data_IF_454238471433
#
_entry.id   IF_454238471433
#
_cell.length_a   1.000
_cell.length_b   1.000
_cell.length_c   1.000
_cell.angle_alpha   90.00
_cell.angle_beta   90.00
_cell.angle_gamma   90.00
#
_symmetry.space_group_name_H-M   'P 1'
#
loop_
_entity.id
_entity.type
_entity.pdbx_description
1 polymer ?
#
# COMPACT_ATOMS: atom_id res chain seq x y z
N UNK A 1 -21.38 -66.45 13.44
CA UNK A 1 -20.11 -66.52 12.93
C UNK A 1 -20.23 -66.37 11.40
N UNK A 2 -20.73 -65.03 10.92
CA UNK A 2 -21.04 -64.19 9.27
C UNK A 2 -20.35 -63.34 9.47
N UNK A 3 -19.64 -63.38 8.03
CA UNK A 3 -18.71 -62.13 7.84
C UNK A 3 -19.63 -60.54 7.59
N UNK A 4 -19.64 -59.57 7.71
CA UNK A 4 -19.93 -58.06 6.96
C UNK A 4 -18.35 -57.64 6.64
N UNK A 5 -17.88 -57.92 5.71
CA UNK A 5 -17.32 -57.05 5.23
C UNK A 5 -18.25 -55.55 4.29
N UNK A 6 -18.67 -54.42 5.30
CA UNK A 6 -18.68 -52.75 4.34
C UNK A 6 -17.61 -52.33 4.11
N UNK A 7 -17.54 -52.28 2.65
CA UNK A 7 -16.82 -51.46 2.13
C UNK A 7 -17.02 -49.95 2.22
N UNK A 8 -16.36 -49.47 2.90
CA UNK A 8 -17.09 -47.71 3.04
C UNK A 8 -15.60 -47.21 2.25
N UNK A 9 -16.21 -46.97 0.84
CA UNK A 9 -15.50 -46.00 -0.09
C UNK A 9 -14.86 -44.89 0.55
N UNK A 10 -13.60 -44.82 0.43
CA UNK A 10 -12.91 -43.39 0.47
C UNK A 10 -13.52 -42.59 -0.19
N UNK A 11 -14.48 -41.79 0.20
CA UNK A 11 -14.62 -40.57 -0.77
C UNK A 11 -13.56 -40.00 -0.79
N UNK A 12 -12.46 -39.31 -1.81
CA UNK A 12 -11.79 -38.35 -1.33
C UNK A 12 -12.96 -37.25 -1.32
N UNK A 13 -12.83 -37.04 0.30
CA UNK A 13 -12.54 -35.42 0.76
C UNK A 13 -11.59 -34.76 -0.06
N UNK A 14 -12.10 -34.09 -0.97
CA UNK A 14 -11.61 -32.45 -1.45
C UNK A 14 -11.12 -31.92 0.06
N UNK A 15 -9.95 -32.02 0.65
CA UNK A 15 -9.70 -31.44 1.60
C UNK A 15 -10.08 -29.46 0.99
N UNK A 16 -11.18 -29.31 2.09
CA UNK A 16 -11.54 -27.38 1.38
C UNK A 16 -10.16 -26.95 1.93
N UNK A 17 -9.49 -26.41 0.85
CA UNK A 17 -8.46 -25.02 1.01
C UNK A 17 -8.82 -24.33 1.85
N UNK A 18 -8.45 -23.73 2.76
CA UNK A 18 -8.63 -22.07 3.47
C UNK A 18 -8.27 -20.89 2.81
N UNK A 19 -9.68 -20.93 2.01
CA UNK A 19 -10.06 -19.26 1.20
C UNK A 19 -9.08 -17.85 1.55
N UNK A 20 -8.43 -17.99 2.60
CA UNK A 20 -7.93 -17.01 3.37
C UNK A 20 -6.41 -17.28 2.80
N UNK A 21 -5.64 -18.00 3.16
CA UNK A 21 -4.11 -18.74 3.44
C UNK A 21 -3.84 -19.51 2.57
N UNK A 22 -4.52 -20.50 2.00
CA UNK A 22 -4.34 -21.41 0.81
C UNK A 22 -4.15 -22.97 2.10
N UNK A 23 -3.80 -22.85 2.88
CA UNK A 23 -3.99 -24.17 3.91
C UNK A 23 -4.70 -25.02 4.16
N UNK A 24 -4.64 -26.35 4.60
CA UNK A 24 -5.68 -27.13 4.07
C UNK A 24 -6.68 -27.04 5.64
N UNK A 25 -7.87 -26.88 5.19
CA UNK A 25 -9.20 -26.79 6.02
C UNK A 25 -9.75 -27.82 6.65
N UNK A 26 -9.45 -28.17 7.94
CA UNK A 26 -9.85 -29.16 8.58
C UNK A 26 -10.99 -28.72 9.52
N UNK A 27 -11.24 -27.84 10.45
CA UNK A 27 -11.97 -27.47 11.22
C UNK A 27 -12.99 -26.15 10.76
N UNK A 28 -13.26 -25.64 11.83
CA UNK A 28 -14.66 -24.60 12.10
C UNK A 28 -13.80 -23.41 11.73
N UNK A 29 -12.65 -23.45 11.96
CA UNK A 29 -11.07 -21.71 11.92
C UNK A 29 -10.51 -22.54 11.19
N UNK A 30 -9.69 -22.15 10.27
CA UNK A 30 -8.35 -22.33 9.42
C UNK A 30 -7.53 -22.03 11.04
N UNK A 31 -6.57 -23.14 10.63
CA UNK A 31 -5.53 -23.48 11.39
C UNK A 31 -4.23 -22.36 11.14
N UNK A 32 -4.37 -21.83 9.85
CA UNK A 32 -2.60 -21.04 10.22
C UNK A 32 -3.63 -19.90 9.98
N UNK A 33 -4.40 -19.44 9.91
CA UNK A 33 -4.67 -17.87 9.76
C UNK A 33 -5.80 -17.35 10.71
N UNK A 34 -6.64 -18.25 11.42
CA UNK A 34 -7.60 -18.36 12.44
C UNK A 34 -8.89 -18.22 11.88
N UNK A 35 -8.80 -18.22 10.38
CA UNK A 35 -10.33 -17.58 9.55
C UNK A 35 -11.68 -18.74 10.24
N UNK A 36 -12.23 -17.82 10.23
CA UNK A 36 -14.06 -18.27 10.52
C UNK A 36 -14.23 -18.95 9.15
N UNK A 37 -14.45 -20.31 9.24
CA UNK A 37 -14.74 -21.05 7.84
C UNK A 37 -16.87 -21.41 7.83
N UNK A 38 -16.94 -21.01 9.19
CA UNK A 38 -19.16 -20.83 9.42
C UNK A 38 -19.36 -19.53 8.87
N UNK A 39 -18.61 -18.59 8.77
CA UNK A 39 -19.67 -17.30 8.51
C UNK A 39 -20.19 -17.32 6.76
N UNK A 40 -20.47 -18.02 6.36
CA UNK A 40 -21.05 -18.67 4.28
C UNK A 40 -22.34 -18.29 5.17
N UNK A 41 -23.02 -17.15 5.59
CA UNK A 41 -24.36 -16.93 5.75
C UNK A 41 -25.20 -16.26 4.26
N UNK A 42 -24.75 -17.14 3.08
CA UNK A 42 -25.33 -16.29 1.64
C UNK A 42 -25.69 -17.99 0.99
N UNK A 43 -26.42 -18.99 1.93
CA UNK A 43 -26.46 -20.41 1.20
C UNK A 43 -26.87 -20.70 -0.22
N UNK A 44 -27.49 -19.56 -1.30
CA UNK A 44 -27.65 -19.69 -2.52
C UNK A 44 -26.58 -19.62 -3.29
N UNK A 45 -25.56 -19.32 -3.17
CA UNK A 45 -24.77 -18.79 -3.84
C UNK A 45 -23.21 -19.34 -3.34
N UNK A 46 -23.58 -20.53 -2.26
CA UNK A 46 -22.13 -21.62 -1.85
C UNK A 46 -20.74 -20.88 -1.49
N UNK A 47 -20.16 -21.70 -1.15
CA UNK A 47 -18.51 -21.47 -0.97
C UNK A 47 -18.08 -20.64 -2.28
N UNK A 48 -18.69 -20.09 -3.24
CA UNK A 48 -18.52 -19.39 -4.42
C UNK A 48 -18.64 -18.28 -4.27
N UNK A 49 -19.44 -17.60 -3.32
CA UNK A 49 -19.66 -16.02 -3.20
C UNK A 49 -18.47 -15.16 -1.89
N UNK A 50 -17.81 -16.31 -1.40
CA UNK A 50 -16.75 -15.97 -0.17
C UNK A 50 -15.34 -15.30 -0.57
N UNK A 51 -15.12 -16.13 -1.66
CA UNK A 51 -13.92 -15.29 -2.25
C UNK A 51 -14.15 -14.29 -3.32
N UNK A 52 -15.14 -14.16 -3.36
CA UNK A 52 -15.38 -12.93 -4.86
C UNK A 52 -15.66 -11.69 -3.71
N UNK A 53 -16.73 -11.85 -2.44
CA UNK A 53 -16.72 -10.69 -1.77
C UNK A 53 -15.29 -10.56 -0.97
N UNK A 54 -14.28 -11.48 -0.62
CA UNK A 54 -12.73 -10.64 -1.00
C UNK A 54 -11.92 -10.38 -1.43
N UNK A 55 -12.55 -10.65 -3.05
CA UNK A 55 -10.99 -10.27 -4.12
C UNK A 55 -11.34 -8.78 -4.22
N UNK A 56 -9.46 -8.49 -4.77
CA UNK A 56 -8.98 -7.20 -4.54
C UNK A 56 -10.26 -6.23 -5.33
N UNK A 57 -10.94 -6.71 -6.70
CA UNK A 57 -11.82 -6.13 -7.62
C UNK A 57 -13.23 -5.55 -6.99
N UNK A 58 -13.44 -6.58 -6.60
CA UNK A 58 -14.66 -6.57 -5.38
C UNK A 58 -14.92 -4.94 -4.68
N UNK A 59 -13.43 -5.56 -3.60
CA UNK A 59 -12.94 -4.41 -2.80
C UNK A 59 -12.86 -2.92 -3.02
N UNK A 60 -12.52 -2.84 -4.10
CA UNK A 60 -11.83 -2.07 -4.65
C UNK A 60 -13.20 -1.12 -5.56
N UNK A 61 -13.59 -1.65 -5.89
CA UNK A 61 -14.93 -1.52 -6.37
C UNK A 61 -15.91 -0.47 -5.80
N UNK A 62 -15.71 -1.32 -4.83
CA UNK A 62 -16.66 -0.84 -3.08
C UNK A 62 -15.87 0.41 -2.71
N UNK A 63 -15.10 0.32 -2.51
CA UNK A 63 -14.20 1.49 -1.97
C UNK A 63 -14.58 3.08 -2.86
N UNK A 64 -13.98 2.56 -4.44
CA UNK A 64 -14.43 3.92 -5.02
C UNK A 64 -15.87 4.21 -5.24
N UNK A 65 -17.09 3.55 -5.34
CA UNK A 65 -17.98 4.52 -4.73
C UNK A 65 -18.30 5.26 -3.76
N UNK A 66 -17.59 5.00 -2.93
CA UNK A 66 -17.75 5.41 -1.40
C UNK A 66 -16.14 5.83 -0.78
N UNK A 67 -15.35 6.30 -1.16
CA UNK A 67 -14.10 6.05 -0.37
C UNK A 67 -13.26 6.46 0.70
N UNK A 68 -13.99 7.58 1.41
CA UNK A 68 -14.09 7.60 3.02
C UNK A 68 -15.00 6.47 3.65
N UNK A 69 -15.84 6.41 3.22
CA UNK A 69 -17.12 6.00 4.19
C UNK A 69 -16.58 4.39 4.14
N UNK A 70 -16.23 3.45 2.76
CA UNK A 70 -16.31 2.11 2.71
C UNK A 70 -14.64 1.75 3.52
N UNK A 71 -13.46 2.53 3.20
CA UNK A 71 -12.31 2.46 3.95
C UNK A 71 -12.49 2.10 5.26
N UNK A 72 -13.05 3.27 5.84
CA UNK A 72 -13.42 3.75 7.42
C UNK A 72 -14.15 2.28 7.95
N UNK A 73 -15.67 2.02 7.46
CA UNK A 73 -16.22 1.06 7.50
C UNK A 73 -15.42 -0.28 7.59
N UNK A 74 -14.61 -0.82 6.25
CA UNK A 74 -14.04 -2.13 6.29
C UNK A 74 -12.73 -2.03 7.30
N UNK A 75 -12.21 -0.85 7.61
CA UNK A 75 -11.15 -0.99 8.92
C UNK A 75 -11.55 -1.14 10.02
N UNK A 76 -12.83 -0.26 10.39
CA UNK A 76 -13.71 -1.23 11.73
C UNK A 76 -14.48 -2.42 11.81
N UNK A 77 -14.82 -3.23 10.50
CA UNK A 77 -15.17 -4.24 10.50
C UNK A 77 -14.48 -5.61 11.24
N UNK A 78 -14.56 -6.32 12.19
CA UNK A 78 -13.62 -6.96 12.90
C UNK A 78 -13.27 -8.24 11.60
N UNK A 79 -15.06 -8.82 11.13
CA UNK A 79 -14.67 -9.77 10.13
C UNK A 79 -13.53 -10.08 9.15
N UNK A 80 -13.49 -8.65 8.60
CA UNK A 80 -13.00 -8.45 7.12
C UNK A 80 -11.22 -8.56 7.40
N UNK A 81 -10.71 -9.73 7.22
CA UNK A 81 -9.07 -9.99 7.33
C UNK A 81 -8.42 -9.75 5.91
N UNK A 82 -9.01 -9.27 4.63
CA UNK A 82 -8.04 -9.61 3.42
C UNK A 82 -7.81 -7.98 3.34
N UNK A 83 -7.55 -7.52 4.63
CA UNK A 83 -6.99 -5.86 4.62
C UNK A 83 -5.41 -5.90 3.99
N UNK A 84 -4.29 -7.09 4.71
CA UNK A 84 -3.34 -7.21 4.40
C UNK A 84 -3.03 -7.62 2.61
N UNK A 85 -3.48 -8.58 2.02
CA UNK A 85 -3.69 -9.42 0.68
C UNK A 85 -4.33 -8.55 0.02
N UNK A 86 -4.89 -7.23 -0.04
CA UNK A 86 -5.69 -6.26 -0.40
C UNK A 86 -4.86 -4.70 -0.42
N UNK A 87 -3.67 -4.80 0.72
CA UNK A 87 -2.54 -3.92 0.11
C UNK A 87 -1.52 -4.51 -0.54
N UNK A 88 -1.39 -5.71 -0.22
CA UNK A 88 0.03 -5.98 -1.19
C UNK A 88 -0.44 -6.43 -2.54
N UNK A 89 -1.72 -6.12 -2.63
CA UNK A 89 -1.90 -6.41 -4.39
C UNK A 89 -2.07 -5.15 -5.07
N UNK A 90 -2.58 -4.21 -4.46
CA UNK A 90 -2.52 -2.41 -5.00
C UNK A 90 -0.86 -2.10 -4.59
N UNK A 91 0.14 -2.12 -3.97
CA UNK A 91 1.87 -2.32 -3.81
C UNK A 91 2.22 -2.86 -4.92
N UNK A 92 1.49 -4.12 -5.62
CA UNK A 92 2.32 -5.18 -6.30
C UNK A 92 1.99 -4.49 -8.05
N UNK A 93 0.45 -3.99 -7.66
CA UNK A 93 0.24 -3.03 -9.45
C UNK A 93 0.59 -2.09 -9.66
N UNK A 94 1.06 -1.02 -8.43
CA UNK A 94 1.80 0.15 -8.19
C UNK A 94 3.12 -0.11 -9.01
N UNK A 95 3.87 -1.39 -8.10
CA UNK A 95 5.31 -1.39 -8.80
C UNK A 95 5.24 -2.11 -10.08
N UNK A 96 4.15 -2.58 -10.91
CA UNK A 96 4.08 -2.87 -12.09
C UNK A 96 4.20 -1.94 -12.98
N UNK A 97 3.29 -0.84 -12.85
CA UNK A 97 2.90 0.35 -13.59
C UNK A 97 3.99 1.89 -13.17
N UNK A 98 4.79 1.64 -11.81
CA UNK A 98 5.64 2.52 -11.25
C UNK A 98 7.47 2.01 -11.95
N UNK A 99 7.97 1.41 -11.80
CA UNK A 99 8.92 -0.03 -11.97
C UNK A 99 9.84 1.04 -13.45
N UNK A 100 8.71 1.13 -14.75
CA UNK A 100 9.27 1.98 -16.03
C UNK A 100 9.15 3.33 -15.62
N UNK A 101 9.00 4.26 -14.75
CA UNK A 101 9.03 5.14 -14.50
C UNK A 101 10.50 5.34 -13.33
N UNK A 102 10.54 4.80 -12.98
CA UNK A 102 11.60 4.61 -11.67
C UNK A 102 13.08 4.36 -12.61
N UNK A 103 12.99 3.49 -13.75
CA UNK A 103 13.94 2.96 -15.09
C UNK A 103 14.41 4.37 -15.71
N UNK A 104 13.27 5.23 -15.62
CA UNK A 104 13.58 6.62 -16.98
C UNK A 104 14.13 7.90 -16.26
N UNK A 105 14.09 7.88 -14.95
CA UNK A 105 13.90 8.93 -14.32
C UNK A 105 15.37 9.05 -13.18
N UNK A 106 15.96 7.80 -12.92
CA UNK A 106 17.13 8.01 -11.51
C UNK A 106 18.26 7.69 -12.72
N UNK A 107 18.21 7.63 -13.94
CA UNK A 107 19.23 7.55 -14.92
C UNK A 107 19.50 8.69 -15.09
N UNK A 108 21.19 9.44 -14.84
CA UNK A 108 21.37 10.89 -14.95
C UNK A 108 21.63 11.00 -16.54
N UNK A 109 20.98 12.08 -16.98
CA UNK A 109 20.98 12.52 -18.21
C UNK A 109 22.19 13.23 -18.08
N UNK A 110 23.09 13.78 -17.31
CA UNK A 110 23.95 15.33 -17.47
C UNK A 110 25.78 14.27 -17.33
N UNK A 111 25.82 13.27 -17.65
CA UNK A 111 27.07 12.51 -17.78
C UNK A 111 28.39 13.18 -17.07
N UNK A 112 27.54 12.74 -16.03
CA UNK A 112 28.52 12.05 -14.76
C UNK A 112 28.69 10.51 -15.18
N UNK A 113 30.09 10.46 -15.11
CA UNK A 113 30.39 8.71 -15.80
C UNK A 113 30.17 8.02 -14.43
N UNK A 114 29.13 7.79 -13.62
CA UNK A 114 28.58 6.68 -13.26
C UNK A 114 28.25 5.54 -13.33
N UNK A 115 29.25 4.46 -12.57
CA UNK A 115 28.91 2.69 -12.70
C UNK A 115 27.66 2.58 -13.08
N UNK A 116 27.28 1.48 -14.05
CA UNK A 116 26.29 0.65 -14.11
C UNK A 116 25.45 0.37 -12.67
N UNK A 117 26.50 -0.06 -11.94
CA UNK A 117 25.90 -0.57 -10.30
C UNK A 117 25.47 1.00 -9.75
N UNK A 118 26.21 1.72 -9.83
CA UNK A 118 25.73 2.82 -8.86
C UNK A 118 24.58 3.48 -9.30
N UNK A 119 24.31 3.28 -10.59
CA UNK A 119 22.75 4.06 -10.90
C UNK A 119 21.85 2.56 -10.72
N UNK A 120 21.80 1.54 -10.48
CA UNK A 120 21.20 0.31 -9.98
C UNK A 120 20.72 0.37 -8.89
N UNK A 121 21.74 1.14 -7.82
CA UNK A 121 22.21 1.27 -6.38
C UNK A 121 21.10 2.57 -5.88
N UNK A 122 21.16 3.57 -6.68
CA UNK A 122 20.72 4.78 -6.23
C UNK A 122 19.01 4.37 -6.73
N UNK A 123 18.80 3.48 -7.68
CA UNK A 123 17.38 3.37 -8.32
C UNK A 123 16.85 2.67 -7.12
N UNK A 124 17.32 1.66 -6.28
CA UNK A 124 17.01 0.96 -5.21
C UNK A 124 16.93 1.39 -3.40
N UNK A 125 17.83 2.58 -3.89
CA UNK A 125 17.74 2.94 -2.71
C UNK A 125 16.77 4.08 -2.56
N UNK A 126 16.30 4.56 -3.73
CA UNK A 126 15.47 6.02 -3.90
C UNK A 126 13.90 5.07 -3.67
N UNK A 127 13.27 3.80 -3.83
CA UNK A 127 12.34 3.11 -3.57
C UNK A 127 12.29 2.21 -2.46
N UNK A 128 13.41 2.08 -1.67
CA UNK A 128 13.09 1.86 -0.21
C UNK A 128 13.26 3.02 0.56
N UNK A 129 13.45 4.51 0.19
CA UNK A 129 13.57 5.42 1.02
C UNK A 129 11.89 5.80 1.19
N UNK A 130 11.17 5.26 0.01
CA UNK A 130 9.49 5.56 0.34
C UNK A 130 9.06 5.38 1.02
N UNK A 131 9.37 3.38 0.55
CA UNK A 131 8.46 2.40 2.20
C UNK A 131 9.16 2.73 3.18
N UNK A 132 9.58 3.05 3.72
CA UNK A 132 11.06 3.72 5.29
C UNK A 132 9.92 5.03 5.49
N UNK A 133 9.95 6.28 4.74
CA UNK A 133 8.98 7.00 4.56
C UNK A 133 7.47 6.48 4.80
N UNK A 134 6.94 5.91 4.22
CA UNK A 134 5.13 5.27 4.42
C UNK A 134 5.39 4.70 5.93
N UNK A 135 6.27 3.74 6.16
CA UNK A 135 6.11 3.13 7.39
C UNK A 135 6.62 4.41 8.81
N UNK A 136 7.30 5.25 8.84
CA UNK A 136 7.51 6.63 9.58
C UNK A 136 6.43 7.46 10.06
N UNK A 137 5.95 7.79 8.59
CA UNK A 137 4.69 8.50 8.36
C UNK A 137 3.43 7.65 9.20
N UNK A 138 3.11 6.28 9.10
CA UNK A 138 2.00 5.52 9.35
C UNK A 138 2.32 5.60 11.01
N UNK A 139 3.89 5.13 11.25
CA UNK A 139 3.81 5.40 13.25
C UNK A 139 3.34 6.58 13.36
N UNK A 140 4.41 7.50 13.04
CA UNK A 140 3.76 9.40 14.01
C UNK A 140 2.53 9.22 13.71
N UNK A 141 1.64 9.51 12.53
CA UNK A 141 0.03 9.36 12.30
C UNK A 141 -0.16 8.43 13.29
N UNK A 142 -0.10 7.50 13.81
CA UNK A 142 -0.79 6.55 14.54
C UNK A 142 -0.58 7.35 16.02
N UNK A 143 0.73 7.62 16.15
CA UNK A 143 0.99 8.15 17.83
C UNK A 143 0.36 9.07 17.76
N UNK A 144 0.32 10.40 16.95
CA UNK A 144 -0.29 11.40 16.84
C UNK A 144 -1.84 11.64 16.72
N UNK A 145 -2.45 11.07 16.46
CA UNK A 145 -4.14 10.84 16.15
C UNK A 145 -4.62 10.11 17.16
N UNK A 146 -3.76 9.00 18.06
CA UNK A 146 -3.88 8.22 18.95
C UNK A 146 -3.62 9.26 20.18
N UNK A 147 -2.52 10.04 20.44
CA UNK A 147 -2.53 10.99 21.04
C UNK A 147 -3.83 11.77 21.76
N UNK A 148 -4.24 12.76 20.21
CA UNK A 148 -5.18 13.73 20.46
C UNK A 148 -6.53 13.22 20.64
N UNK A 149 -7.03 12.17 19.50
CA UNK A 149 -7.99 11.38 19.55
C UNK A 149 -9.29 11.49 20.70
N UNK A 150 -10.24 11.63 21.31
CA UNK A 150 -10.95 11.01 22.15
C UNK A 150 -11.39 9.96 22.22
N UNK A 151 -11.40 8.98 20.88
CA UNK A 151 -11.71 7.60 20.56
C UNK A 151 -10.37 6.97 20.52
N UNK A 152 -9.49 6.36 21.59
CA UNK A 152 -8.96 5.36 21.66
C UNK A 152 -8.73 3.96 20.70
N UNK A 153 -8.61 4.16 19.28
CA UNK A 153 -8.46 2.79 18.60
C UNK A 153 -7.38 2.15 18.70
N UNK A 154 -7.21 0.74 18.36
CA UNK A 154 -6.26 -0.33 18.79
C UNK A 154 -5.13 -0.05 17.87
N UNK A 155 -4.10 0.07 17.68
CA UNK A 155 -3.03 -0.52 16.55
C UNK A 155 -3.15 -1.41 15.37
N UNK A 156 -4.23 -2.25 15.86
CA UNK A 156 -3.91 -3.73 14.53
C UNK A 156 -5.36 -3.04 13.97
N UNK A 157 -6.45 -1.59 14.65
CA UNK A 157 -7.35 -1.47 13.58
C UNK A 157 -6.98 -0.24 12.95
N UNK A 158 -6.06 0.34 13.07
CA UNK A 158 -5.81 1.70 12.48
C UNK A 158 -4.48 1.24 11.32
N UNK A 159 -3.93 -0.20 11.68
CA UNK A 159 -3.01 -0.52 10.13
C UNK A 159 -3.69 -1.51 9.20
N UNK A 160 -5.32 -1.72 9.62
CA UNK A 160 -5.77 -2.17 9.02
C UNK A 160 -6.49 -1.23 8.11
N UNK A 161 -6.73 0.06 8.41
CA UNK A 161 -7.10 1.25 7.69
C UNK A 161 -5.85 1.67 6.73
N UNK A 162 -4.46 1.53 7.32
CA UNK A 162 -3.59 1.96 6.46
C UNK A 162 -3.34 0.76 5.30
N UNK A 163 -3.46 -0.25 5.79
CA UNK A 163 -3.76 -1.64 4.78
C UNK A 163 -4.67 -1.05 3.20
N UNK A 164 -5.72 -0.80 4.01
CA UNK A 164 -6.81 -0.53 2.62
C UNK A 164 -6.38 0.52 2.41
N UNK A 165 -6.03 2.00 2.96
CA UNK A 165 -6.20 2.89 2.11
C UNK A 165 -4.83 3.15 0.91
N UNK A 166 -3.42 1.93 1.54
CA UNK A 166 -2.38 2.12 0.34
C UNK A 166 -2.96 1.43 -0.55
N UNK A 167 -3.89 0.10 -0.44
CA UNK A 167 -4.07 -0.75 -1.47
C UNK A 167 -4.82 -0.21 -2.35
N UNK A 168 -5.69 0.67 -1.89
CA UNK A 168 -6.89 1.63 -2.44
C UNK A 168 -5.87 2.91 -3.72
N UNK A 169 -5.25 3.29 -2.57
CA UNK A 169 -4.42 4.72 -3.42
C UNK A 169 -3.47 4.35 -4.63
N UNK A 170 -2.57 2.82 -4.16
CA UNK A 170 -1.00 2.92 -4.65
C UNK A 170 -1.48 2.44 -6.61
N UNK A 171 -2.33 1.69 -6.69
CA UNK A 171 -3.00 1.79 -8.25
C UNK A 171 -3.35 3.01 -9.08
N UNK A 172 -3.67 4.09 -8.50
CA UNK A 172 -3.96 4.83 -8.50
C UNK A 172 -3.29 5.86 -8.87
N UNK A 173 -2.07 6.31 -8.47
CA UNK A 173 -0.94 6.69 -7.88
C UNK A 173 0.11 5.80 -9.13
N UNK A 174 0.39 4.59 -9.21
CA UNK A 174 0.99 4.16 -10.32
C UNK A 174 0.80 4.22 -11.71
N UNK A 175 -1.03 4.24 -11.79
CA UNK A 175 -0.93 4.28 -12.97
C UNK A 175 -1.13 5.77 -13.99
N UNK A 176 -1.63 6.31 -13.02
CA UNK A 176 -1.04 8.09 -13.27
C UNK A 176 0.20 8.72 -13.74
N UNK A 177 1.23 7.78 -12.49
CA UNK A 177 2.43 8.28 -13.10
C UNK A 177 2.97 7.72 -14.47
N UNK A 178 2.85 6.17 -14.51
CA UNK A 178 3.08 5.91 -15.80
C UNK A 178 2.27 6.73 -17.52
N UNK A 179 0.87 6.48 -17.44
CA UNK A 179 0.41 7.95 -17.97
C UNK A 179 1.32 8.94 -18.29
N UNK A 180 1.14 9.92 -17.34
CA UNK A 180 1.91 11.28 -17.27
C UNK A 180 3.26 11.31 -18.19
N UNK A 181 4.57 10.11 -17.48
CA UNK A 181 5.60 10.07 -17.75
C UNK A 181 6.07 9.19 -18.81
N UNK A 182 5.57 8.31 -18.84
CA UNK A 182 6.17 7.25 -19.77
C UNK A 182 5.55 7.13 -21.07
N UNK A 183 3.98 7.65 -21.23
CA UNK A 183 3.30 7.99 -22.24
C UNK A 183 3.34 9.29 -23.10
N UNK A 184 2.81 10.16 -21.87
CA UNK A 184 3.10 11.70 -22.82
C UNK A 184 3.39 13.11 -22.12
N UNK A 185 4.62 12.09 -21.48
CA UNK A 185 6.41 12.54 -21.03
C UNK A 185 5.94 14.33 -20.38
N UNK A 186 4.77 14.36 -19.81
CA UNK A 186 4.85 15.32 -19.25
C UNK A 186 5.11 15.51 -17.21
N UNK A 187 5.23 16.30 -16.34
CA UNK A 187 5.32 16.46 -15.43
C UNK A 187 4.49 15.19 -14.71
N UNK A 188 5.00 14.35 -13.77
CA UNK A 188 4.05 14.09 -12.50
C UNK A 188 3.81 14.16 -11.44
N UNK A 189 3.16 13.47 -10.42
CA UNK A 189 3.74 13.98 -9.00
C UNK A 189 5.23 13.96 -8.45
N UNK A 190 6.09 12.79 -8.68
CA UNK A 190 6.98 12.31 -8.29
C UNK A 190 8.71 13.48 -9.02
N UNK A 191 7.49 14.18 -9.79
CA UNK A 191 8.31 15.45 -9.93
C UNK A 191 8.71 16.58 -8.72
N UNK A 192 7.65 16.87 -7.84
CA UNK A 192 7.99 17.50 -6.91
C UNK A 192 8.66 17.53 -5.68
N UNK A 193 9.27 16.67 -5.55
CA UNK A 193 10.35 16.60 -4.56
C UNK A 193 12.03 16.84 -5.62
N UNK A 194 12.13 17.61 -6.29
CA UNK A 194 12.89 17.51 -7.49
C UNK A 194 13.00 19.23 -8.02
N UNK A 195 14.35 19.67 -8.23
CA UNK A 195 14.19 21.32 -8.98
C UNK A 195 13.23 21.01 -10.00
N UNK A 196 12.88 21.41 -10.14
CA UNK A 196 11.23 22.60 -11.16
C UNK A 196 11.62 23.89 -12.05
N UNK A 197 11.36 23.93 -13.30
CA UNK A 197 11.76 25.30 -13.56
C UNK A 197 9.89 25.79 -13.83
N UNK A 198 9.67 27.10 -13.75
CA UNK A 198 9.04 27.89 -14.06
C UNK A 198 7.77 27.48 -15.14
N UNK A 199 8.60 27.24 -16.53
CA UNK A 199 7.81 26.67 -17.02
C UNK A 199 6.97 25.32 -16.74
N UNK A 200 7.85 24.30 -16.11
CA UNK A 200 7.28 23.00 -15.95
C UNK A 200 5.64 23.24 -15.24
N UNK A 201 6.03 24.36 -14.06
CA UNK A 201 5.05 24.45 -13.28
C UNK A 201 3.44 25.11 -13.91
N UNK A 202 4.08 25.62 -15.16
CA UNK A 202 2.88 25.62 -16.15
C UNK A 202 2.40 24.81 -16.78
N UNK A 203 2.57 23.69 -17.27
CA UNK A 203 2.55 22.82 -17.67
C UNK A 203 1.06 22.17 -16.99
N UNK A 204 -0.20 21.44 -18.13
CA UNK A 204 -1.02 21.07 -17.87
C UNK A 204 -1.01 19.80 -17.11
N UNK A 205 0.23 18.98 -16.70
CA UNK A 205 0.35 17.78 -16.62
C UNK A 205 0.86 18.10 -14.58
N UNK A 206 1.80 19.34 -14.71
CA UNK A 206 1.74 19.85 -13.28
C UNK A 206 0.64 19.89 -12.68
N UNK A 207 -0.05 20.74 -13.47
CA UNK A 207 -1.58 21.38 -12.88
C UNK A 207 -2.44 19.70 -11.96
N UNK A 208 -3.00 19.12 -13.45
CA UNK A 208 -3.43 17.61 -13.04
C UNK A 208 -2.52 16.77 -11.75
N UNK A 209 -1.35 16.84 -11.63
CA UNK A 209 -0.32 16.11 -10.57
C UNK A 209 -0.47 17.16 -9.26
N UNK A 210 -0.63 18.63 -9.28
CA UNK A 210 -1.05 19.08 -8.17
C UNK A 210 -2.45 18.74 -7.18
N UNK A 211 -3.27 18.75 -8.32
CA UNK A 211 -4.87 18.36 -8.23
C UNK A 211 -5.30 16.58 -7.50
N UNK A 212 -4.33 15.82 -8.48
CA UNK A 212 -4.29 14.42 -8.05
C UNK A 212 -4.05 14.57 -6.58
N UNK A 213 -2.88 15.02 -6.54
CA UNK A 213 -2.06 14.82 -5.00
C UNK A 213 -2.79 15.87 -4.01
N UNK A 214 -3.94 16.79 -4.01
CA UNK A 214 -4.76 17.38 -3.28
C UNK A 214 -5.87 16.28 -3.38
N UNK A 215 -6.50 15.76 -4.27
CA UNK A 215 -7.43 15.05 -3.79
C UNK A 215 -6.93 13.50 -2.96
N UNK A 216 -5.47 12.97 -3.24
CA UNK A 216 -5.37 12.19 -2.21
C UNK A 216 -4.78 12.07 -1.07
N UNK A 217 -4.33 13.61 -0.47
CA UNK A 217 -4.20 14.23 0.73
C UNK A 217 -5.55 14.72 1.22
N UNK A 218 -6.74 15.06 0.56
CA UNK A 218 -7.84 14.84 0.95
C UNK A 218 -8.69 14.43 1.70
N UNK A 219 -8.65 12.83 0.83
CA UNK A 219 -9.11 11.36 1.14
C UNK A 219 -8.27 10.89 2.51
N UNK A 220 -6.79 10.70 2.60
CA UNK A 220 -6.45 10.94 4.17
C UNK A 220 -6.62 11.35 5.04
N UNK A 221 -6.73 12.75 5.07
CA UNK A 221 -7.09 13.40 5.56
C UNK A 221 -8.77 12.92 6.46
N UNK A 222 -9.72 13.12 5.43
CA UNK A 222 -11.27 12.38 5.27
C UNK A 222 -11.14 10.85 6.22
N UNK A 223 -10.18 10.02 5.98
CA UNK A 223 -10.43 8.68 6.65
C UNK A 223 -10.11 8.53 7.51
N UNK A 224 -9.08 9.56 8.26
CA UNK A 224 -8.16 9.65 9.46
C UNK A 224 -9.35 10.79 10.22
N UNK A 225 -10.29 11.95 9.76
CA UNK A 225 -11.17 12.30 10.48
C UNK A 225 -12.15 11.58 11.03
N UNK A 226 -12.61 10.63 10.49
CA UNK A 226 -13.83 9.46 10.30
C UNK A 226 -13.52 8.75 11.29
N UNK A 227 -12.68 8.04 10.81
CA UNK A 227 -11.82 6.79 11.77
C UNK A 227 -11.85 7.31 13.34
N UNK A 228 -11.03 8.22 13.74
CA UNK A 228 -10.75 9.09 14.53
C UNK A 228 -12.10 9.72 15.38
N UNK A 229 -12.95 9.93 14.94
CA UNK A 229 -14.10 11.03 14.78
C UNK A 229 -13.55 12.19 15.40
N UNK A 230 -12.67 12.98 14.74
CA UNK A 230 -11.82 14.59 15.04
C UNK A 230 -12.48 15.67 13.58
N UNK A 231 -12.43 16.74 14.42
CA UNK A 231 -12.80 17.45 13.28
C UNK A 231 -12.39 17.75 12.34
N UNK A 232 -12.24 18.10 11.21
CA UNK A 232 -11.27 18.10 10.13
C UNK A 232 -10.07 19.04 10.13
N UNK A 233 -10.08 20.12 10.60
CA UNK A 233 -8.80 21.08 11.09
C UNK A 233 -7.41 20.16 11.87
N UNK A 234 -8.25 19.39 12.35
CA UNK A 234 -7.64 18.53 13.91
C UNK A 234 -6.86 17.45 12.92
N UNK A 235 -7.49 16.50 12.26
CA UNK A 235 -7.07 15.80 11.34
C UNK A 235 -6.28 16.45 10.13
N UNK A 236 -6.55 17.59 9.47
CA UNK A 236 -5.77 17.97 8.64
C UNK A 236 -4.28 18.63 9.43
N UNK A 237 -4.32 19.14 10.59
CA UNK A 237 -3.04 19.58 11.23
C UNK A 237 -2.41 18.27 11.37
N UNK A 238 -2.71 17.57 12.16
CA UNK A 238 -1.87 16.38 12.86
C UNK A 238 -1.40 15.33 11.70
N UNK A 239 -2.16 15.35 10.31
CA UNK A 239 -2.24 14.34 9.24
C UNK A 239 -0.65 14.95 8.94
N UNK A 240 -0.73 16.69 8.44
CA UNK A 240 0.09 17.17 7.56
C UNK A 240 1.53 17.72 8.34
N UNK A 241 1.18 17.45 9.86
CA UNK A 241 2.40 17.48 10.57
C UNK A 241 3.57 15.92 10.56
N UNK A 242 2.59 15.26 10.68
CA UNK A 242 3.15 13.75 10.50
C UNK A 242 3.58 13.32 8.90
N UNK A 243 3.09 13.99 8.10
CA UNK A 243 3.68 14.13 6.68
C UNK A 243 5.17 14.87 6.56
N UNK A 244 4.93 16.05 7.45
CA UNK A 244 6.19 16.67 7.27
C UNK A 244 7.20 16.03 7.72
N UNK A 245 7.34 15.90 8.78
CA UNK A 245 8.43 15.43 9.88
C UNK A 245 8.34 13.97 9.33
N UNK A 246 8.01 12.93 8.67
CA UNK A 246 8.39 11.81 8.09
C UNK A 246 9.40 12.08 6.83
N UNK A 247 8.68 13.20 6.10
CA UNK A 247 9.32 13.50 4.60
C UNK A 247 11.22 14.11 5.32
N UNK A 248 11.02 15.11 5.89
CA UNK A 248 12.50 15.03 6.64
C UNK A 248 13.14 14.05 7.42
N UNK A 249 12.55 13.38 8.53
CA UNK A 249 13.17 12.14 8.42
C UNK A 249 13.46 11.06 8.11
N UNK A 250 12.75 10.58 7.06
CA UNK A 250 12.69 9.79 6.00
C UNK A 250 13.86 10.12 4.37
N UNK A 251 13.70 11.45 4.32
CA UNK A 251 14.74 12.08 3.32
C UNK A 251 16.76 11.91 4.31
N UNK A 252 16.48 12.27 5.36
CA UNK A 252 18.11 11.80 6.32
C UNK A 252 18.03 11.02 6.57
N UNK A 253 17.31 9.78 6.68
CA UNK A 253 17.52 8.32 6.99
C UNK A 253 17.89 7.69 5.45
N UNK A 254 17.40 8.15 4.57
CA UNK A 254 17.70 7.71 3.03
C UNK A 254 19.20 8.58 2.62
N UNK A 255 19.42 9.48 3.02
CA UNK A 255 20.82 9.58 2.84
C UNK A 255 21.81 9.66 3.13
N UNK A 256 21.74 9.37 4.72
CA UNK A 256 22.49 8.56 5.77
C UNK A 256 22.98 7.42 5.00
N UNK A 257 21.71 6.21 5.21
CA UNK A 257 21.99 4.60 4.52
C UNK A 257 22.63 4.84 2.36
N UNK A 258 22.31 5.46 2.20
CA UNK A 258 22.86 5.82 0.88
C UNK A 258 24.52 6.16 1.22
N UNK A 259 24.51 7.31 1.74
CA UNK A 259 26.14 7.27 1.96
C UNK A 259 27.09 6.21 2.21
N UNK A 260 26.17 6.06 3.53
CA UNK A 260 27.21 4.47 3.77
C UNK A 260 27.35 3.32 2.97
N UNK A 261 26.43 3.21 2.86
CA UNK A 261 25.93 1.72 1.71
C UNK A 261 26.93 2.21 0.45
N UNK A 262 26.75 3.09 -0.05
CA UNK A 262 27.66 3.91 -0.96
C UNK A 262 29.42 3.49 -0.64
N UNK A 263 29.42 4.48 0.58
CA UNK A 263 30.81 4.36 1.05
C UNK A 263 31.34 2.89 1.24
N UNK A 264 30.86 1.47 1.81
CA UNK A 264 31.19 0.38 2.26
C UNK A 264 31.35 -0.32 0.81
N UNK A 265 30.61 0.05 -0.73
CA UNK A 265 30.61 -0.54 -1.58
C UNK A 265 31.90 -0.05 -2.19
N UNK A 266 31.96 1.36 -2.46
CA UNK A 266 33.72 1.81 -3.02
C UNK A 266 34.80 1.07 -2.15
N UNK A 267 34.58 1.04 -0.84
CA UNK A 267 36.04 0.48 0.13
C UNK A 267 35.89 -0.97 -0.17
N UNK A 268 35.02 -1.35 -0.69
CA UNK A 268 34.89 -3.19 -1.28
C UNK A 268 35.36 -3.35 -2.69
N UNK A 269 35.48 -2.14 -3.50
CA UNK A 269 35.88 -2.28 -5.09
C UNK A 269 34.34 -2.96 -5.57
N UNK A 270 33.21 -2.75 -4.96
CA UNK A 270 32.07 -3.09 -5.83
C UNK A 270 31.86 -1.81 -6.70
N UNK A 271 31.87 -0.98 -6.59
CA UNK A 271 31.35 0.62 -7.06
C UNK A 271 32.09 1.63 -7.06
N UNK A 272 32.55 1.91 -8.40
CA UNK A 272 33.42 2.53 -8.94
C UNK A 272 32.26 4.36 -8.61
N UNK A 273 33.14 5.49 -7.95
CA UNK A 273 32.65 6.66 -8.09
C UNK A 273 33.21 7.20 -9.67
#
# INVERSE_FOLDING_TARGET
MILHTGSSASTGATMSVCADCGAPAGSNFCSSCGADLRASSLGFLGQAAAPVRRSFPAVYLKILRAPVRQTTDFAEDPSYRGYLSFALTGIALYCLLFVPVVMRVVVPMNGTPVSESMQTLMKVLSQVGIYVGMAITFALAYALFRYFAAVKRPFHAYFKLYCLALGFVAPVYGAYEFLVRVMLGGIGMSSFGGPMTEADWLTPSALASVALALLLWAYFVAIHRRFWSMPIWKATALYLLASIVSNKVGFWLMWWVGFYTARVLTAAGIVTI
#
